data_IF_719148635467
#
_entry.id   IF_719148635467
#
_cell.length_a   1.000
_cell.length_b   1.000
_cell.length_c   1.000
_cell.angle_alpha   90.00
_cell.angle_beta   90.00
_cell.angle_gamma   90.00
#
_symmetry.space_group_name_H-M   'P 1'
#
loop_
_entity.id
_entity.type
_entity.pdbx_description
1 polymer ?
#
# COMPACT_ATOMS: atom_id res chain seq x y z
N UNK A 1 6.85 -24.30 6.05
CA UNK A 1 6.35 -23.22 5.02
C UNK A 1 6.91 -22.59 4.19
N UNK A 2 6.75 -22.59 2.69
CA UNK A 2 8.04 -21.91 1.94
C UNK A 2 7.33 -20.71 2.27
N UNK A 3 7.93 -19.69 2.20
CA UNK A 3 7.44 -18.05 1.99
C UNK A 3 7.16 -17.91 0.97
N UNK A 4 5.68 -17.91 0.03
CA UNK A 4 5.68 -16.77 -0.88
C UNK A 4 6.27 -15.92 -1.16
N UNK A 5 6.84 -15.97 -2.15
CA UNK A 5 7.55 -14.39 -2.67
C UNK A 5 6.48 -13.89 -2.97
N UNK A 6 6.77 -12.42 -2.20
CA UNK A 6 5.69 -11.88 -2.16
C UNK A 6 5.89 -10.41 -3.39
N UNK A 7 5.75 -10.09 -3.94
CA UNK A 7 5.65 -9.66 -5.49
C UNK A 7 4.77 -8.34 -5.98
N UNK A 8 4.98 -7.47 -6.18
CA UNK A 8 3.89 -6.90 -7.22
C UNK A 8 4.58 -6.13 -8.03
N UNK A 9 3.90 -5.55 -9.02
CA UNK A 9 4.09 -4.00 -9.56
C UNK A 9 3.95 -2.96 -9.22
N UNK A 10 4.80 -2.13 -9.10
CA UNK A 10 4.32 -0.35 -9.39
C UNK A 10 4.01 0.68 -10.07
N UNK A 11 2.87 0.83 -10.13
CA UNK A 11 2.35 1.74 -10.88
C UNK A 11 2.81 3.58 -10.66
N UNK A 12 2.80 4.09 -11.67
CA UNK A 12 2.80 5.80 -11.33
C UNK A 12 1.98 6.50 -12.62
N UNK A 13 1.30 7.31 -11.90
CA UNK A 13 0.76 8.79 -12.47
C UNK A 13 2.00 9.71 -12.89
N UNK A 14 2.11 9.80 -14.12
CA UNK A 14 3.03 11.33 -14.26
C UNK A 14 2.50 12.48 -13.80
N UNK A 15 3.54 13.05 -14.59
CA UNK A 15 3.32 14.46 -13.83
C UNK A 15 2.54 15.32 -15.40
N UNK A 16 1.50 15.53 -14.85
CA UNK A 16 0.15 16.29 -15.66
C UNK A 16 -0.51 15.18 -16.73
N UNK A 17 -0.58 13.71 -15.86
CA UNK A 17 -1.01 12.62 -16.65
C UNK A 17 -1.70 12.01 -15.60
N UNK A 18 -3.27 11.26 -16.18
CA UNK A 18 -3.76 10.74 -15.06
C UNK A 18 -4.08 9.08 -15.06
N UNK A 19 -3.58 8.41 -16.11
CA UNK A 19 -3.43 7.07 -15.88
C UNK A 19 -2.35 6.70 -15.44
N UNK A 20 -2.63 5.37 -14.74
CA UNK A 20 -1.10 4.91 -14.56
C UNK A 20 -0.16 4.14 -15.32
N UNK A 21 1.23 4.27 -15.24
CA UNK A 21 2.53 3.87 -16.48
C UNK A 21 2.66 2.58 -15.04
N UNK A 22 3.66 1.44 -15.61
CA UNK A 22 4.02 0.85 -14.84
C UNK A 22 5.60 0.74 -14.53
N UNK A 23 6.03 1.37 -13.79
CA UNK A 23 7.09 1.66 -13.55
C UNK A 23 8.05 0.67 -13.20
N UNK A 24 7.62 -0.51 -12.23
CA UNK A 24 8.94 -1.51 -12.06
C UNK A 24 8.40 -2.87 -11.12
N UNK A 25 9.19 -3.18 -10.53
CA UNK A 25 8.67 -4.89 -9.74
C UNK A 25 9.53 -4.54 -8.43
N UNK A 26 8.36 -4.23 -7.33
CA UNK A 26 8.93 -4.98 -5.69
C UNK A 26 8.67 -6.12 -5.20
N UNK A 27 9.44 -6.79 -4.51
CA UNK A 27 9.85 -8.11 -4.05
C UNK A 27 10.12 -7.89 -2.82
N UNK A 28 9.63 -8.24 -1.81
CA UNK A 28 9.61 -8.47 -0.39
C UNK A 28 10.40 -9.60 -0.06
N UNK A 29 11.16 -10.01 0.52
CA UNK A 29 11.89 -11.40 0.89
C UNK A 29 12.28 -11.32 2.18
N UNK A 30 12.51 -12.66 2.43
CA UNK A 30 13.12 -12.48 3.71
C UNK A 30 14.66 -13.29 3.53
N UNK A 31 15.92 -12.53 4.28
CA UNK A 31 17.22 -13.40 4.15
C UNK A 31 17.48 -14.39 5.06
N UNK A 32 18.36 -15.14 4.94
CA UNK A 32 18.69 -15.85 6.06
C UNK A 32 18.94 -15.85 7.62
N UNK A 33 18.38 -14.90 7.83
CA UNK A 33 18.22 -14.46 9.19
C UNK A 33 17.01 -14.31 9.47
N UNK A 34 16.35 -14.26 8.60
CA UNK A 34 14.93 -13.89 8.79
C UNK A 34 14.04 -12.94 8.50
N UNK A 35 15.24 -11.93 8.52
CA UNK A 35 14.65 -10.38 8.28
C UNK A 35 14.00 -9.83 6.94
N UNK A 36 13.27 -9.35 6.73
CA UNK A 36 12.41 -8.67 5.37
C UNK A 36 13.26 -7.65 4.36
N UNK A 37 13.65 -8.20 3.92
CA UNK A 37 14.38 -7.35 2.11
C UNK A 37 13.33 -7.22 1.42
N UNK A 38 13.37 -5.86 0.56
CA UNK A 38 13.11 -5.30 -0.31
C UNK A 38 13.64 -5.35 -1.25
N UNK A 39 13.53 -5.74 -2.88
CA UNK A 39 13.88 -5.46 -4.07
C UNK A 39 13.40 -4.53 -4.99
N UNK A 40 13.44 -3.61 -5.82
CA UNK A 40 12.94 -2.92 -6.61
C UNK A 40 14.00 -2.73 -7.75
N UNK A 41 13.11 -2.53 -8.95
CA UNK A 41 13.90 -2.68 -10.05
C UNK A 41 12.74 -2.00 -11.33
N UNK A 42 13.57 -0.79 -11.73
CA UNK A 42 12.44 -0.27 -12.78
C UNK A 42 12.17 -1.13 -14.16
N UNK A 43 11.20 -1.51 -15.12
CA UNK A 43 11.33 -1.50 -16.07
C UNK A 43 11.58 -0.94 -17.07
N UNK A 44 12.56 -1.76 -18.17
CA UNK A 44 12.98 -1.21 -19.14
C UNK A 44 12.35 -0.45 -20.20
N UNK A 45 10.91 -0.86 -20.39
CA UNK A 45 9.92 0.21 -21.42
C UNK A 45 10.03 1.64 -20.41
N UNK A 46 9.99 1.43 -18.87
CA UNK A 46 9.31 2.48 -18.16
C UNK A 46 11.07 3.74 -18.44
N UNK A 47 12.38 2.76 -18.53
CA UNK A 47 13.43 3.83 -18.62
C UNK A 47 13.28 4.44 -19.82
N UNK A 48 12.94 4.27 -21.13
CA UNK A 48 13.05 4.44 -22.32
C UNK A 48 12.07 5.48 -22.40
N UNK A 49 11.23 5.95 -21.31
CA UNK A 49 9.92 6.64 -21.97
C UNK A 49 10.74 8.07 -21.85
N UNK A 50 10.51 9.41 -22.58
CA UNK A 50 10.85 10.89 -22.53
C UNK A 50 10.26 11.52 -21.38
N UNK A 51 9.13 10.79 -20.83
CA UNK A 51 8.49 11.49 -19.26
C UNK A 51 8.69 11.11 -18.28
N UNK A 52 9.61 9.90 -18.38
CA UNK A 52 10.34 8.81 -16.92
C UNK A 52 10.59 9.74 -16.03
N UNK A 53 10.08 9.53 -14.82
CA UNK A 53 10.56 10.15 -13.40
C UNK A 53 10.80 9.39 -12.35
N UNK A 54 12.18 9.44 -11.75
CA UNK A 54 12.41 8.83 -10.35
C UNK A 54 11.39 8.76 -9.36
N UNK A 55 11.24 7.07 -8.63
CA UNK A 55 10.08 7.52 -7.63
C UNK A 55 10.53 7.74 -6.55
N UNK A 56 12.06 8.16 -6.27
CA UNK A 56 12.20 8.67 -5.15
C UNK A 56 14.19 8.83 -5.24
N UNK A 57 14.23 10.55 -5.02
CA UNK A 57 15.29 11.08 -5.63
C UNK A 57 16.28 10.87 -5.08
N UNK A 58 16.18 10.09 -3.69
CA UNK A 58 17.41 9.73 -2.70
C UNK A 58 17.48 7.90 -2.88
N UNK A 59 16.29 7.18 -2.84
CA UNK A 59 16.82 5.50 -2.62
C UNK A 59 15.91 4.57 -3.38
N UNK A 60 15.42 5.51 -5.08
CA UNK A 60 15.27 4.90 -5.95
C UNK A 60 15.29 6.01 -7.56
N UNK A 61 16.66 6.14 -7.90
CA UNK A 61 16.75 7.32 -8.93
C UNK A 61 16.62 6.31 -10.28
N UNK A 62 16.44 7.01 -11.22
CA UNK A 62 15.95 6.16 -12.17
C UNK A 62 17.49 5.72 -12.86
N UNK A 63 17.52 4.02 -12.51
CA UNK A 63 18.28 3.22 -12.95
C UNK A 63 18.01 2.10 -13.57
N UNK A 64 18.93 1.44 -14.42
CA UNK A 64 19.16 0.04 -14.64
C UNK A 64 19.08 -1.15 -13.50
N UNK A 65 20.10 -0.74 -12.26
CA UNK A 65 20.37 -1.55 -11.21
C UNK A 65 19.24 -1.80 -10.47
N UNK A 66 19.54 -2.95 -10.01
CA UNK A 66 18.36 -4.04 -9.02
C UNK A 66 18.62 -3.18 -7.42
N UNK A 67 18.25 -2.06 -6.95
CA UNK A 67 17.51 -1.89 -5.57
C UNK A 67 17.74 -2.50 -4.38
N UNK A 68 18.16 -2.38 -3.35
CA UNK A 68 17.74 -3.32 -2.04
C UNK A 68 17.58 -2.27 -0.62
N UNK A 69 16.88 -2.65 0.30
CA UNK A 69 16.97 -1.83 1.05
C UNK A 69 16.21 -3.40 2.25
N UNK A 70 16.60 -3.39 3.76
CA UNK A 70 16.46 -3.73 5.14
C UNK A 70 15.87 -2.80 5.81
N UNK A 71 15.97 -1.51 5.41
CA UNK A 71 14.99 -0.56 6.40
C UNK A 71 13.66 -0.27 6.31
N UNK A 72 13.04 -0.13 7.21
CA UNK A 72 11.81 0.17 7.19
C UNK A 72 11.06 -1.43 6.83
N UNK A 73 11.22 -2.85 7.86
CA UNK A 73 10.58 -3.85 7.49
C UNK A 73 10.71 -4.18 5.74
N UNK A 74 11.91 -4.10 5.26
CA UNK A 74 12.25 -3.84 3.45
C UNK A 74 11.88 -3.15 2.75
N UNK A 75 11.03 -2.23 3.46
CA UNK A 75 10.44 -0.99 2.41
C UNK A 75 11.54 0.37 1.93
N UNK A 76 11.14 0.48 0.96
CA UNK A 76 11.62 1.81 0.52
C UNK A 76 10.31 3.21 0.68
N UNK A 77 11.22 4.27 1.17
CA UNK A 77 10.34 5.38 1.72
C UNK A 77 8.98 5.78 1.01
N UNK A 78 9.13 5.70 -0.53
CA UNK A 78 8.26 6.05 -1.11
C UNK A 78 7.23 5.01 -1.45
N UNK A 79 7.68 3.99 -1.39
CA UNK A 79 6.86 2.85 -1.70
C UNK A 79 5.91 2.61 -0.29
N UNK A 80 6.35 2.86 1.04
CA UNK A 80 5.82 2.39 2.51
C UNK A 80 4.87 4.29 2.41
N UNK A 81 5.14 5.02 2.15
CA UNK A 81 4.19 6.20 2.43
C UNK A 81 2.62 5.73 1.49
N UNK A 82 2.55 4.60 0.47
CA UNK A 82 1.62 4.19 -0.44
C UNK A 82 0.77 2.83 1.05
N UNK A 83 1.24 3.00 1.91
CA UNK A 83 0.59 2.13 2.96
C UNK A 83 -0.56 2.87 3.62
N UNK A 84 -1.83 2.41 4.01
CA UNK A 84 -2.72 3.31 4.16
C UNK A 84 -2.21 3.63 5.73
N UNK A 85 -3.26 4.67 6.12
CA UNK A 85 -2.73 5.29 7.34
C UNK A 85 -3.77 4.04 8.17
N UNK A 86 -3.66 4.19 9.61
CA UNK A 86 -4.00 3.72 11.05
C UNK A 86 -5.99 3.26 10.46
N UNK A 87 -6.46 4.04 9.73
CA UNK A 87 -8.23 4.54 9.96
C UNK A 87 -8.18 3.36 8.24
N UNK A 88 -7.38 3.61 7.16
CA UNK A 88 -7.46 3.02 5.76
C UNK A 88 -6.88 1.53 6.40
N UNK A 89 -6.29 1.07 7.46
CA UNK A 89 -5.82 -0.37 7.76
C UNK A 89 -6.98 -0.72 8.04
N UNK A 90 -7.53 -0.37 9.26
CA UNK A 90 -8.82 -0.73 9.95
C UNK A 90 -10.46 -1.28 8.49
N UNK A 91 -10.33 -0.33 8.11
CA UNK A 91 -11.37 -0.62 6.79
C UNK A 91 -10.83 -1.60 6.09
N UNK A 92 -9.81 -1.56 5.44
CA UNK A 92 -9.16 -2.77 4.73
C UNK A 92 -9.72 -4.30 6.06
N UNK A 93 -8.91 -4.24 7.24
CA UNK A 93 -9.23 -5.62 7.55
C UNK A 93 -10.51 -5.82 8.36
N UNK A 94 -11.10 -5.15 8.24
CA UNK A 94 -12.87 -5.31 8.75
C UNK A 94 -13.14 -5.72 7.00
N UNK A 95 -13.10 -5.22 6.14
CA UNK A 95 -13.50 -5.41 4.56
C UNK A 95 -13.06 -6.93 4.21
N UNK A 96 -11.86 -7.05 4.41
CA UNK A 96 -11.09 -8.87 4.40
C UNK A 96 -11.37 -9.45 5.07
N UNK A 97 -12.22 -9.72 6.44
CA UNK A 97 -12.56 -10.55 7.32
C UNK A 97 -11.47 -11.21 7.98
N UNK A 98 -10.30 -10.48 7.80
CA UNK A 98 -9.19 -10.87 8.26
C UNK A 98 -8.37 -9.75 9.41
N UNK A 99 -7.82 -10.20 11.21
CA UNK A 99 -7.35 -9.56 11.79
C UNK A 99 -5.65 -9.53 11.04
N UNK A 100 -4.90 -8.37 11.51
CA UNK A 100 -3.43 -8.25 11.04
C UNK A 100 -2.82 -8.83 9.68
N UNK A 101 -3.52 -7.90 8.62
CA UNK A 101 -2.91 -7.79 7.41
C UNK A 101 -1.64 -7.67 6.89
N UNK A 102 -0.57 -8.33 6.50
CA UNK A 102 0.77 -7.39 6.26
C UNK A 102 0.98 -6.36 5.29
N UNK A 103 1.93 -5.67 5.98
CA UNK A 103 2.43 -4.20 5.26
C UNK A 103 2.24 -4.27 3.41
N UNK A 104 2.66 -5.57 2.88
CA UNK A 104 2.42 -6.17 1.84
C UNK A 104 1.42 -6.30 1.22
N UNK A 105 0.15 -6.89 1.83
CA UNK A 105 -1.16 -7.49 1.25
C UNK A 105 -1.51 -5.68 1.68
N UNK A 106 -1.50 -4.92 2.60
CA UNK A 106 -2.16 -3.79 2.65
C UNK A 106 -1.81 -2.98 1.13
N UNK A 107 -0.42 -2.45 0.67
CA UNK A 107 -0.30 -2.08 -0.46
C UNK A 107 -1.18 -2.92 -1.98
N UNK A 108 -1.58 -3.86 -1.76
CA UNK A 108 -2.35 -4.65 -2.92
C UNK A 108 -3.82 -4.12 -2.70
N UNK A 109 -4.21 -4.14 -1.10
CA UNK A 109 -5.82 -3.81 -0.63
C UNK A 109 -5.95 -2.72 -0.80
N UNK A 110 -5.08 -1.52 -0.55
CA UNK A 110 -5.08 -0.53 -0.61
C UNK A 110 -5.76 0.29 -1.86
N UNK A 111 -7.04 1.15 -1.86
CA UNK A 111 -7.93 1.71 -2.90
C UNK A 111 -6.80 2.73 -3.87
N UNK A 112 -7.71 2.73 -5.31
CA UNK A 112 -6.33 3.40 -6.07
C UNK A 112 -6.07 5.26 -5.60
N UNK A 113 -6.90 5.50 -4.76
CA UNK A 113 -7.06 7.07 -4.71
C UNK A 113 -6.35 7.38 -3.28
N UNK A 114 -5.26 6.43 -2.96
CA UNK A 114 -4.31 7.15 -2.10
C UNK A 114 -3.46 8.42 -2.06
N UNK A 115 -3.37 8.72 -1.08
CA UNK A 115 -2.23 10.33 -0.83
C UNK A 115 -1.13 9.56 -1.57
N UNK A 116 -0.84 10.05 -3.05
CA UNK A 116 0.48 9.90 -3.95
C UNK A 116 -0.31 9.30 -5.35
N UNK A 117 1.06 9.52 -5.83
CA UNK A 117 1.33 9.33 -7.43
C UNK A 117 1.36 7.61 -8.10
N UNK A 118 1.42 7.06 -6.50
CA UNK A 118 1.90 5.45 -6.68
C UNK A 118 0.71 4.77 -6.82
N UNK A 119 0.81 3.40 -7.00
CA UNK A 119 -0.21 2.12 -7.30
C UNK A 119 0.44 0.72 -7.19
N UNK A 120 0.25 -0.24 -6.83
CA UNK A 120 0.77 -1.20 -6.54
C UNK A 120 -0.94 -2.40 -7.35
N UNK A 121 0.19 -3.37 -8.09
CA UNK A 121 -0.80 -4.68 -8.19
C UNK A 121 -0.14 -5.68 -8.77
N UNK A 122 -1.28 -6.45 -9.05
CA UNK A 122 -0.32 -7.97 -9.39
C UNK A 122 0.15 -8.07 -11.20
N UNK A 123 -0.84 -7.23 -11.69
CA UNK A 123 -0.30 -7.34 -13.53
C UNK A 123 0.64 -6.34 -14.06
N UNK A 124 1.13 -6.30 -14.87
CA UNK A 124 2.13 -5.83 -15.57
C UNK A 124 1.32 -4.68 -16.23
N UNK A 125 0.32 -4.80 -16.63
CA UNK A 125 -0.77 -4.06 -17.15
C UNK A 125 -1.60 -3.38 -15.88
N UNK A 126 -0.92 -1.88 -15.63
CA UNK A 126 -1.82 -1.19 -14.87
C UNK A 126 -3.47 -1.08 -14.86
N UNK A 127 -4.17 -1.49 -13.96
CA UNK A 127 -5.45 -0.76 -13.90
C UNK A 127 -5.81 0.43 -14.69
N UNK A 128 -7.74 0.27 -15.30
CA UNK A 128 -7.92 1.89 -15.55
C UNK A 128 -8.17 2.73 -14.23
N UNK A 129 -7.56 3.88 -14.74
CA UNK A 129 -8.26 4.53 -13.28
C UNK A 129 -9.43 5.03 -12.88
N UNK A 130 -9.63 4.45 -11.42
CA UNK A 130 -11.29 4.55 -11.29
C UNK A 130 -10.86 5.51 -10.76
N UNK A 131 -9.43 6.63 -10.57
CA UNK A 131 -9.68 7.67 -9.59
C UNK A 131 -11.19 8.61 -10.76
N UNK A 132 -12.21 9.09 -9.85
CA UNK A 132 -13.39 9.72 -10.10
C UNK A 132 -12.51 11.29 -9.46
N UNK A 133 -11.93 12.20 -10.29
CA UNK A 133 -11.19 13.13 -9.50
C UNK A 133 -12.59 13.69 -9.07
N UNK A 134 -12.80 14.72 -8.42
CA UNK A 134 -14.20 15.07 -7.75
C UNK A 134 -15.55 14.58 -7.66
N UNK A 135 -15.36 13.26 -6.86
CA UNK A 135 -16.39 12.42 -5.85
C UNK A 135 -16.05 13.97 -4.61
N UNK A 136 -17.06 14.62 -5.05
CA UNK A 136 -17.55 15.50 -3.77
C UNK A 136 -17.62 14.06 -2.66
N UNK A 137 -16.62 14.06 -1.23
CA UNK A 137 -17.08 12.85 -0.37
C UNK A 137 -18.50 13.72 0.49
N UNK A 138 -19.41 13.11 0.71
CA UNK A 138 -20.30 13.07 1.05
C UNK A 138 -20.15 13.41 2.62
N UNK A 139 -19.99 14.37 2.97
CA UNK A 139 -19.44 14.60 4.62
C UNK A 139 -20.01 13.99 5.69
N UNK A 140 -21.22 13.82 5.05
CA UNK A 140 -22.34 13.35 5.81
C UNK A 140 -21.96 11.92 6.30
N UNK A 141 -22.31 11.05 4.81
CA UNK A 141 -21.50 9.71 5.26
C UNK A 141 -20.11 9.26 5.68
N UNK A 142 -19.16 10.32 5.98
CA UNK A 142 -18.05 10.13 6.71
C UNK A 142 -17.82 10.51 7.98
N UNK A 143 -19.02 11.55 8.44
CA UNK A 143 -18.86 11.42 9.84
C UNK A 143 -20.02 10.21 10.23
N UNK A 144 -21.28 9.71 9.69
CA UNK A 144 -21.97 8.50 9.90
C UNK A 144 -20.91 7.36 9.80
N UNK A 145 -19.68 6.97 9.31
CA UNK A 145 -19.11 5.91 9.01
C UNK A 145 -17.95 6.18 10.39
N UNK A 146 -17.65 7.61 10.74
CA UNK A 146 -16.43 7.69 12.05
C UNK A 146 -17.11 7.66 12.97
N UNK A 147 -18.62 7.68 13.45
CA UNK A 147 -18.75 7.81 14.39
C UNK A 147 -19.33 6.00 14.70
N UNK A 148 -19.84 5.06 13.55
CA UNK A 148 -19.80 3.83 14.04
C UNK A 148 -18.66 3.24 14.52
N UNK A 149 -17.56 3.56 13.85
CA UNK A 149 -16.36 3.06 14.13
C UNK A 149 -15.84 3.62 15.66
N UNK A 150 -15.93 4.61 16.15
CA UNK A 150 -16.16 5.01 17.73
C UNK A 150 -16.80 4.39 18.58
N UNK A 151 -18.05 4.21 18.02
CA UNK A 151 -18.94 3.46 18.89
C UNK A 151 -18.88 1.89 19.26
N UNK A 152 -18.51 1.07 18.20
CA UNK A 152 -17.69 0.24 18.23
C UNK A 152 -16.73 -0.24 19.14
N UNK A 153 -16.12 0.52 18.69
CA UNK A 153 -14.60 0.78 19.60
C UNK A 153 -14.71 1.28 21.34
N UNK A 154 -15.99 1.48 21.71
CA UNK A 154 -16.36 1.79 22.60
C UNK A 154 -17.38 0.46 23.68
N UNK A 155 -17.82 -0.34 23.09
CA UNK A 155 -18.79 -1.40 23.45
C UNK A 155 -17.68 -2.39 23.71
N UNK A 156 -16.75 -2.48 23.45
CA UNK A 156 -15.73 -3.57 23.23
C UNK A 156 -15.33 -3.69 24.55
N UNK A 157 -14.71 -2.94 25.51
CA UNK A 157 -14.01 -2.77 27.13
C UNK A 157 -15.10 -3.30 27.85
N UNK A 158 -16.47 -3.57 27.59
CA UNK A 158 -17.77 -3.52 28.50
C UNK A 158 -17.52 -4.93 28.91
N UNK A 159 -17.78 -5.54 28.25
CA UNK A 159 -17.76 -7.16 27.98
C UNK A 159 -16.52 -8.01 28.93
N UNK A 160 -15.63 -7.41 28.99
CA UNK A 160 -14.37 -8.19 30.10
C UNK A 160 -14.42 -8.11 31.48
N UNK A 161 -15.37 -7.18 32.02
CA UNK A 161 -15.15 -6.80 33.44
C UNK A 161 -16.36 -7.63 34.52
N UNK A 162 -17.45 -8.76 33.56
CA UNK A 162 -18.22 -9.51 34.43
C UNK A 162 -17.81 -10.98 34.68
N UNK A 163 -16.78 -11.38 35.45
CA UNK A 163 -16.10 -12.63 36.31
C UNK A 163 -17.25 -12.23 37.18
N UNK A 164 -18.37 -13.45 37.36
CA UNK A 164 -19.43 -13.91 38.44
C UNK A 164 -18.35 -14.08 39.45
N UNK A 165 -18.54 -13.37 40.80
CA UNK A 165 -17.79 -14.05 41.98
C UNK A 165 -19.29 -15.13 42.27
N UNK A 166 -18.73 -16.31 42.62
CA UNK A 166 -19.28 -17.12 43.13
C UNK A 166 -18.40 -18.60 44.03
#
# INVERSE_FOLDING_TARGET
MANADQECFVYVVLPGQTNFVTAGRFALRRNRSGDPVGRFVYGRSYRQRPDAVELDPVELRLRPEQFQTARMGGFFGALRDGLPDFWGRQVIERKAGFPAVGDFELLLLGPDDRAGALGFGRSVVPPAPERRFNRTLDLGWLQKAAEAILTDSVEQPKALMQTPSG
#
